data_IF_136884942247
#
_entry.id   IF_136884942247
#
_cell.length_a   1.000
_cell.length_b   1.000
_cell.length_c   1.000
_cell.angle_alpha   90.00
_cell.angle_beta   90.00
_cell.angle_gamma   90.00
#
_symmetry.space_group_name_H-M   'P 1'
#
loop_
_entity.id
_entity.type
_entity.pdbx_description
1 polymer ?
#
# COMPACT_ATOMS: atom_id res chain seq x y z
N UNK A 1 -17.57 -0.68 -3.96
CA UNK A 1 -16.65 -0.60 -4.22
C UNK A 1 -15.54 -1.23 -5.31
N UNK A 2 -15.77 -2.19 -6.40
CA UNK A 2 -14.82 -3.52 -6.48
C UNK A 2 -13.85 -2.85 -7.22
N UNK A 3 -12.86 -3.09 -6.98
CA UNK A 3 -11.30 -3.08 -7.22
C UNK A 3 -10.41 -3.86 -7.48
N UNK A 4 -9.63 -4.01 -8.94
CA UNK A 4 -8.32 -5.22 -8.79
C UNK A 4 -7.29 -4.58 -8.71
N UNK A 5 -6.74 -5.47 -7.73
CA UNK A 5 -4.91 -5.32 -7.94
C UNK A 5 -4.15 -5.73 -9.28
N UNK A 6 -3.71 -4.96 -9.72
CA UNK A 6 -2.62 -4.78 -10.71
C UNK A 6 -1.08 -5.03 -10.16
N UNK A 7 -0.50 -4.49 -8.99
CA UNK A 7 0.25 -4.81 -8.61
C UNK A 7 0.52 -4.79 -7.20
N UNK A 8 1.88 -5.30 -6.13
CA UNK A 8 1.82 -5.36 -5.45
C UNK A 8 3.04 -6.04 -4.33
N UNK A 9 3.75 -4.86 -3.83
CA UNK A 9 5.12 -5.18 -3.19
C UNK A 9 4.80 -4.96 -1.61
N UNK A 10 5.76 -5.84 -0.99
CA UNK A 10 5.94 -6.10 0.32
C UNK A 10 6.45 -5.70 1.13
N UNK A 11 6.48 -5.14 2.27
CA UNK A 11 7.67 -4.67 3.09
C UNK A 11 7.57 -5.09 4.74
N UNK A 12 8.08 -6.23 5.13
CA UNK A 12 8.04 -6.63 5.96
C UNK A 12 8.89 -5.95 7.59
N UNK A 13 8.28 -5.66 8.84
CA UNK A 13 8.59 -4.58 9.59
C UNK A 13 8.14 -5.27 11.20
N UNK A 14 9.48 -5.31 11.83
CA UNK A 14 8.66 -5.77 13.30
C UNK A 14 8.97 -7.20 12.96
N UNK A 15 7.78 -7.87 14.35
CA UNK A 15 8.22 -9.42 14.47
C UNK A 15 7.10 -10.15 13.37
N UNK A 16 6.15 -9.53 13.09
CA UNK A 16 4.90 -10.30 12.28
C UNK A 16 4.18 -8.96 11.23
N UNK A 17 4.69 -8.06 11.27
CA UNK A 17 3.88 -6.90 10.16
C UNK A 17 4.39 -6.70 8.94
N UNK A 18 3.54 -6.47 8.47
CA UNK A 18 3.89 -5.63 6.96
C UNK A 18 3.35 -4.97 6.40
N UNK A 19 3.98 -4.15 4.93
CA UNK A 19 3.13 -2.92 4.20
C UNK A 19 2.69 -3.79 3.31
N UNK A 20 1.80 -3.61 2.62
CA UNK A 20 1.89 -3.99 1.41
C UNK A 20 1.81 -2.31 0.30
N UNK A 21 2.44 -1.96 -0.70
CA UNK A 21 2.51 -1.34 -1.64
C UNK A 21 1.76 -1.50 -2.97
N UNK A 22 0.38 -1.47 -3.04
CA UNK A 22 -0.11 -1.97 -4.00
C UNK A 22 -0.83 -0.79 -5.19
N UNK A 23 -0.60 -1.14 -6.09
CA UNK A 23 -1.10 -0.90 -7.46
C UNK A 23 -2.92 -1.36 -7.76
N UNK A 24 -3.47 -0.53 -7.96
CA UNK A 24 -5.19 -0.83 -8.05
C UNK A 24 -6.21 -0.34 -9.19
N UNK A 25 -6.98 -0.44 -9.68
CA UNK A 25 -8.31 -0.13 -10.22
C UNK A 25 -9.31 -0.16 -10.06
N UNK A 26 -9.52 1.05 -9.91
CA UNK A 26 -11.90 0.85 -9.33
C UNK A 26 -12.04 0.32 -10.81
N UNK A 27 -13.39 -0.56 -10.19
CA UNK A 27 -14.44 -0.65 -11.26
C UNK A 27 -15.87 0.22 -11.53
N UNK A 28 -16.51 0.28 -12.27
CA UNK A 28 -16.23 0.43 -13.51
C UNK A 28 -15.69 1.39 -14.48
N UNK A 29 -14.61 2.69 -13.47
CA UNK A 29 -14.44 4.16 -13.88
C UNK A 29 -13.32 3.89 -14.40
N UNK A 30 -12.27 2.15 -14.50
CA UNK A 30 -11.07 2.11 -14.46
C UNK A 30 -10.18 3.27 -13.91
N UNK A 31 -10.46 3.93 -12.88
CA UNK A 31 -9.29 4.84 -11.97
C UNK A 31 -8.50 4.21 -11.68
N UNK A 32 -7.27 4.86 -11.82
CA UNK A 32 -5.90 3.60 -11.50
C UNK A 32 -5.42 4.51 -10.01
N UNK A 33 -5.31 4.24 -9.05
CA UNK A 33 -4.76 4.28 -7.66
C UNK A 33 -3.82 3.61 -7.16
N UNK A 34 -2.88 4.02 -6.26
CA UNK A 34 -1.99 2.85 -4.89
C UNK A 34 -2.27 3.74 -3.88
N UNK A 35 -2.12 2.26 -2.93
CA UNK A 35 -2.35 2.07 -1.48
C UNK A 35 -1.42 1.33 -1.16
N UNK A 36 -1.35 1.96 0.22
CA UNK A 36 -0.28 1.57 0.95
C UNK A 36 -1.32 0.86 2.03
N UNK A 37 -1.03 -0.50 2.14
CA UNK A 37 -1.89 -1.35 3.58
C UNK A 37 -0.91 -1.95 4.67
N UNK A 38 -1.58 -1.80 6.15
CA UNK A 38 -1.11 -2.54 7.01
C UNK A 38 -1.51 -3.29 7.37
N UNK A 39 -0.69 -4.63 7.56
CA UNK A 39 -0.62 -6.05 7.81
C UNK A 39 0.05 -7.01 8.86
N UNK A 40 -0.40 -7.77 9.40
CA UNK A 40 0.42 -8.36 10.41
C UNK A 40 0.02 -10.18 9.73
N UNK A 41 0.91 -11.04 10.12
CA UNK A 41 1.19 -12.89 9.94
C UNK A 41 0.49 -12.92 11.29
N UNK A 42 -0.95 -13.97 10.81
CA UNK A 42 -1.23 -15.05 12.20
C UNK A 42 -0.05 -16.00 12.54
N UNK A 43 -0.29 -16.60 13.62
CA UNK A 43 0.45 -17.75 13.61
C UNK A 43 0.49 -18.58 12.89
N UNK A 44 -0.26 -19.05 12.37
CA UNK A 44 -0.32 -19.95 10.58
C UNK A 44 -0.19 -19.63 9.44
N UNK A 45 0.58 -18.45 9.82
CA UNK A 45 1.44 -17.51 8.43
C UNK A 45 0.28 -17.10 8.16
N UNK A 46 -1.41 -16.89 7.85
CA UNK A 46 -2.21 -15.60 6.90
C UNK A 46 -1.67 -14.22 6.75
N UNK A 47 -2.09 -13.59 6.12
CA UNK A 47 -1.66 -12.07 6.04
C UNK A 47 -3.78 -11.38 6.41
N UNK A 48 -3.43 -10.29 7.44
CA UNK A 48 -4.72 -9.92 7.93
C UNK A 48 -4.24 -8.68 7.84
N UNK A 49 -4.73 -7.88 6.70
CA UNK A 49 -5.00 -6.54 6.75
C UNK A 49 -5.89 -5.60 7.88
N UNK A 50 -5.47 -4.63 8.05
CA UNK A 50 -5.86 -3.84 9.15
C UNK A 50 -6.25 -2.56 8.73
N UNK A 51 -5.61 -1.35 8.20
CA UNK A 51 -5.73 -0.30 7.68
C UNK A 51 -5.26 0.21 6.16
N UNK A 52 -5.83 0.96 5.69
CA UNK A 52 -4.93 1.53 4.11
C UNK A 52 -5.12 2.46 4.23
N UNK A 53 -4.10 3.25 3.24
CA UNK A 53 -4.19 4.59 2.46
C UNK A 53 -4.49 4.75 0.93
N UNK A 54 -5.16 5.01 0.95
CA UNK A 54 -4.91 5.56 -1.22
C UNK A 54 -4.87 6.98 -1.19
N UNK A 55 -3.72 6.80 -2.35
CA UNK A 55 -3.22 8.07 -3.09
C UNK A 55 -3.51 7.76 -4.45
N UNK A 56 -3.41 8.97 -5.29
CA UNK A 56 -3.58 8.95 -6.89
C UNK A 56 -2.10 8.36 -7.13
N UNK A 57 -2.52 7.72 -8.47
CA UNK A 57 -1.36 7.13 -8.99
C UNK A 57 -0.52 8.30 -10.31
N UNK A 58 -0.04 9.07 -9.51
CA UNK A 58 0.61 10.21 -10.01
C UNK A 58 1.94 10.23 -9.46
N UNK A 59 3.02 10.55 -10.75
CA UNK A 59 4.46 10.39 -10.21
C UNK A 59 5.19 11.85 -9.14
N UNK A 60 4.30 12.85 -9.20
CA UNK A 60 4.96 13.89 -8.11
C UNK A 60 4.54 13.62 -6.98
N UNK A 61 3.11 13.23 -6.96
CA UNK A 61 2.70 13.05 -5.74
C UNK A 61 3.57 11.95 -4.93
N UNK A 62 3.97 10.77 -5.59
CA UNK A 62 4.90 9.38 -4.54
C UNK A 62 6.28 10.35 -4.89
N UNK A 63 7.01 10.95 -5.84
CA UNK A 63 8.09 11.44 -5.45
C UNK A 63 8.11 12.80 -4.15
N UNK A 64 7.04 13.21 -3.75
CA UNK A 64 7.20 13.92 -2.74
C UNK A 64 6.83 13.37 -1.64
N UNK A 65 6.00 12.46 -1.93
CA UNK A 65 5.27 11.63 -0.37
C UNK A 65 7.27 10.70 0.37
N UNK A 66 7.60 9.92 -1.07
CA UNK A 66 9.06 9.68 -0.82
C UNK A 66 10.10 10.32 -0.04
N UNK A 67 10.00 12.03 -0.54
CA UNK A 67 10.63 12.89 -0.49
C UNK A 67 10.83 13.47 1.31
N UNK A 68 9.78 13.19 1.45
CA UNK A 68 8.93 13.88 3.55
C UNK A 68 9.30 12.45 4.36
N UNK A 69 8.88 10.66 3.56
CA UNK A 69 9.35 9.99 4.68
C UNK A 69 10.85 9.92 4.70
N UNK A 70 11.44 10.28 3.86
CA UNK A 70 13.13 10.13 3.84
C UNK A 70 13.44 11.57 5.35
N UNK A 71 12.89 12.51 4.87
CA UNK A 71 13.01 13.62 5.57
C UNK A 71 12.67 13.47 7.40
N UNK A 72 11.52 12.81 7.59
CA UNK A 72 11.19 12.35 8.89
C UNK A 72 11.79 11.14 9.49
N UNK A 73 12.18 10.48 8.73
CA UNK A 73 13.21 9.39 8.61
C UNK A 73 15.04 9.42 8.96
N UNK A 74 15.42 10.90 9.45
CA UNK A 74 16.02 11.25 9.88
C UNK A 74 16.31 11.28 11.02
#
# INVERSE_FOLDING_TARGET
>A
MEYETLASEYLDYGRNKFLEISKKRILPDETVFLNISKGYYTPEGERRYQRGVGFPNNKEFVDELIKKLKEISK
#
